data_IF_347425865778
#
_entry.id   IF_347425865778
#
_cell.length_a   1.000
_cell.length_b   1.000
_cell.length_c   1.000
_cell.angle_alpha   90.00
_cell.angle_beta   90.00
_cell.angle_gamma   90.00
#
_symmetry.space_group_name_H-M   'P 1'
#
loop_
_entity.id
_entity.type
_entity.pdbx_description
1 polymer ?
#
# COMPACT_ATOMS: atom_id res chain seq x y z
N UNK A 1 -17.05 7.26 12.12
CA UNK A 1 -17.33 7.45 11.04
C UNK A 1 -16.86 8.94 11.04
N UNK A 2 -16.83 9.74 11.73
CA UNK A 2 -15.76 11.49 11.60
C UNK A 2 -14.32 11.15 11.48
N UNK A 3 -13.75 10.74 12.48
CA UNK A 3 -12.10 10.05 12.00
C UNK A 3 -11.83 9.59 10.99
N UNK A 4 -12.51 8.77 10.33
CA UNK A 4 -11.95 7.92 9.55
C UNK A 4 -12.23 8.69 7.74
N UNK A 5 -13.27 9.75 8.08
CA UNK A 5 -13.38 10.72 6.94
C UNK A 5 -12.63 11.90 7.01
N UNK A 6 -11.85 12.08 7.98
CA UNK A 6 -11.33 13.29 8.45
C UNK A 6 -10.12 12.90 7.68
N UNK A 7 -9.80 11.79 8.40
CA UNK A 7 -8.51 11.45 7.84
C UNK A 7 -8.33 10.99 6.51
N UNK A 8 -9.33 10.28 5.92
CA UNK A 8 -9.34 10.45 4.39
C UNK A 8 -9.28 11.76 3.41
N UNK A 9 -10.04 12.78 3.90
CA UNK A 9 -10.50 13.89 3.43
C UNK A 9 -8.73 14.23 3.77
N UNK A 10 -8.00 14.35 4.75
CA UNK A 10 -6.41 15.03 5.30
C UNK A 10 -5.41 14.76 3.84
N UNK A 11 -5.76 13.10 3.72
CA UNK A 11 -5.07 12.37 2.86
C UNK A 11 -5.32 12.96 1.01
N UNK A 12 -6.58 13.16 0.60
CA UNK A 12 -6.80 13.49 -0.53
C UNK A 12 -6.17 15.24 -0.36
N UNK A 13 -6.13 15.84 0.54
CA UNK A 13 -5.59 17.49 0.70
C UNK A 13 -4.67 17.33 0.28
N UNK A 14 -3.54 16.34 1.10
CA UNK A 14 -2.13 16.45 1.11
C UNK A 14 -1.61 16.03 -0.52
N UNK A 15 -2.54 14.76 -0.76
CA UNK A 15 -2.00 14.84 -2.33
C UNK A 15 -2.12 15.47 -3.55
N UNK A 16 -3.86 16.45 -3.03
CA UNK A 16 -3.89 17.24 -4.12
C UNK A 16 -2.58 18.75 -3.77
N UNK A 17 -2.08 18.80 -2.76
CA UNK A 17 -1.69 19.77 -2.44
C UNK A 17 -0.20 19.61 -3.41
N UNK A 18 0.68 18.62 -2.96
CA UNK A 18 2.20 18.30 -2.87
C UNK A 18 2.47 17.18 -3.29
N UNK A 19 1.38 16.71 -4.28
CA UNK A 19 1.88 15.77 -5.54
C UNK A 19 1.73 15.67 -7.01
N UNK A 20 2.45 15.24 -7.52
CA UNK A 20 1.58 15.04 -9.05
C UNK A 20 0.85 14.84 -9.35
N UNK A 21 0.08 15.26 -10.42
CA UNK A 21 -1.45 14.72 -10.82
C UNK A 21 -1.94 13.20 -10.49
N UNK A 22 -0.69 12.28 -10.46
CA UNK A 22 -0.66 10.57 -10.26
C UNK A 22 -0.52 10.32 -8.74
N UNK A 23 -0.06 11.12 -7.88
CA UNK A 23 0.11 10.85 -6.91
C UNK A 23 1.30 10.28 -6.93
N UNK A 24 2.34 9.83 -7.72
CA UNK A 24 3.38 9.29 -7.53
C UNK A 24 4.80 10.03 -7.08
N UNK A 25 4.50 11.16 -7.56
CA UNK A 25 5.63 12.14 -6.87
C UNK A 25 5.42 13.18 -5.91
N UNK A 26 6.12 13.06 -4.95
CA UNK A 26 5.89 14.31 -3.77
C UNK A 26 7.14 15.30 -3.52
N UNK A 27 6.45 16.66 -3.65
CA UNK A 27 7.34 17.24 -2.54
C UNK A 27 7.39 17.62 -1.22
N UNK A 28 8.13 16.56 -0.73
CA UNK A 28 8.31 16.26 0.84
C UNK A 28 8.71 17.40 1.88
N UNK A 29 9.56 18.48 0.74
CA UNK A 29 9.70 19.90 1.92
C UNK A 29 8.29 20.47 1.98
N UNK A 30 7.88 20.81 1.03
CA UNK A 30 6.51 21.66 1.02
C UNK A 30 5.93 21.00 2.27
N UNK A 31 5.69 19.81 1.57
CA UNK A 31 4.33 18.98 2.43
C UNK A 31 5.05 19.08 3.95
N UNK A 32 6.42 18.91 4.87
CA UNK A 32 6.51 18.70 6.04
C UNK A 32 6.43 20.65 6.44
N UNK A 33 6.05 21.54 5.73
CA UNK A 33 5.63 22.69 6.22
C UNK A 33 4.29 23.20 6.30
N UNK A 34 3.96 22.11 5.64
CA UNK A 34 1.98 22.29 5.28
C UNK A 34 1.31 22.14 6.16
N UNK A 35 -0.21 23.21 5.91
CA UNK A 35 -1.39 23.00 7.17
C UNK A 35 -1.45 21.20 6.80
N UNK A 36 -1.52 20.70 5.96
CA UNK A 36 -1.55 19.37 5.56
C UNK A 36 -0.85 18.21 6.52
N UNK A 37 -0.15 18.69 6.29
CA UNK A 37 1.04 17.72 7.55
C UNK A 37 0.19 18.20 8.52
N UNK A 38 -0.01 19.58 9.29
CA UNK A 38 -0.29 19.70 10.46
C UNK A 38 -1.60 18.59 10.86
N UNK A 39 -2.69 18.74 9.73
CA UNK A 39 -4.14 18.17 10.01
C UNK A 39 -4.06 16.75 9.88
N UNK A 40 -3.05 16.19 9.23
CA UNK A 40 -2.88 14.71 9.06
C UNK A 40 -2.11 14.25 11.01
N UNK A 41 -1.38 14.87 11.46
CA UNK A 41 -0.81 14.89 12.74
C UNK A 41 -2.01 15.36 13.64
N UNK A 42 -2.60 16.17 13.33
CA UNK A 42 -4.48 15.66 13.84
C UNK A 42 -5.21 14.75 14.00
N UNK A 43 -5.29 14.13 12.87
CA UNK A 43 -6.17 13.18 12.71
C UNK A 43 -5.42 11.92 14.03
N UNK A 44 -4.32 11.88 13.72
CA UNK A 44 -3.52 10.61 14.50
C UNK A 44 -4.03 10.77 15.77
N UNK A 45 -3.40 12.06 16.68
CA UNK A 45 -3.83 12.45 17.74
C UNK A 45 -5.68 11.87 18.67
N UNK A 46 -6.60 12.23 17.20
CA UNK A 46 -7.76 12.01 17.69
C UNK A 46 -7.80 10.31 17.47
N UNK A 47 -7.36 10.03 16.54
CA UNK A 47 -7.26 8.17 16.34
C UNK A 47 -6.72 7.47 17.77
N UNK A 48 -5.72 7.90 18.72
CA UNK A 48 -5.48 7.63 20.22
C UNK A 48 -6.68 7.12 20.71
N UNK A 49 -7.66 7.66 21.04
CA UNK A 49 -9.08 7.61 21.49
C UNK A 49 -9.80 6.61 20.77
N UNK A 50 -10.21 6.28 19.47
CA UNK A 50 -11.17 6.06 18.39
C UNK A 50 -11.51 5.01 19.22
N UNK A 51 -12.60 4.53 18.74
CA UNK A 51 -13.84 3.07 19.27
C UNK A 51 -13.42 2.83 17.96
N UNK A 52 -12.77 1.16 18.16
CA UNK A 52 -12.57 0.70 16.53
C UNK A 52 -13.92 -0.25 16.38
N UNK A 53 -14.46 -0.51 17.11
CA UNK A 53 -16.08 -1.33 17.03
C UNK A 53 -16.67 -0.70 16.01
N UNK A 54 -16.63 0.86 16.32
CA UNK A 54 -17.69 0.98 15.28
C UNK A 54 -16.87 1.37 13.90
N UNK A 55 -15.48 1.22 13.59
CA UNK A 55 -15.25 1.08 11.88
C UNK A 55 -15.56 -0.59 11.93
N UNK A 56 -15.88 -1.69 12.51
CA UNK A 56 -15.71 -2.49 12.04
C UNK A 56 -16.86 -3.11 11.09
N UNK A 57 -17.99 -2.23 10.83
CA UNK A 57 -19.15 -2.56 10.24
C UNK A 57 -18.95 -2.53 8.58
N UNK A 58 -17.87 -2.10 7.79
CA UNK A 58 -18.05 -1.76 6.70
C UNK A 58 -16.70 -1.00 5.83
N UNK A 59 -15.83 -1.24 6.20
CA UNK A 59 -14.64 -0.41 6.35
C UNK A 59 -13.09 -0.46 6.96
N UNK A 60 -13.21 -1.54 7.61
CA UNK A 60 -11.53 -1.36 8.28
C UNK A 60 -10.41 -1.81 7.35
N UNK A 61 -10.57 -2.39 6.08
CA UNK A 61 -9.50 -2.23 4.99
C UNK A 61 -8.92 -0.87 4.48
N UNK A 62 -10.06 -0.08 4.08
CA UNK A 62 -9.88 1.76 3.95
C UNK A 62 -9.16 2.18 4.99
N UNK A 63 -9.62 2.36 6.03
CA UNK A 63 -9.62 2.72 7.31
C UNK A 63 -7.80 2.47 7.37
N UNK A 64 -7.45 0.72 7.45
CA UNK A 64 -6.08 0.56 7.68
C UNK A 64 -4.89 1.06 6.80
N UNK A 65 -5.65 0.96 5.56
CA UNK A 65 -4.66 1.47 3.95
C UNK A 65 -5.10 2.95 4.36
N UNK A 66 -5.61 3.64 4.57
CA UNK A 66 -5.52 5.05 5.58
C UNK A 66 -4.85 5.52 6.52
N UNK A 67 -4.63 5.00 7.19
CA UNK A 67 -3.93 4.95 8.33
C UNK A 67 -2.57 4.51 8.23
N UNK A 68 -2.04 3.61 7.33
CA UNK A 68 -0.45 3.08 6.69
C UNK A 68 -0.23 4.50 5.76
N UNK A 69 -0.85 5.08 4.65
CA UNK A 69 -0.40 5.81 3.76
C UNK A 69 -0.36 7.46 4.48
N UNK A 70 -1.18 7.09 5.70
CA UNK A 70 -0.78 8.62 6.30
C UNK A 70 0.13 8.80 7.43
N UNK A 71 0.65 7.86 7.93
CA UNK A 71 1.51 7.09 8.64
C UNK A 71 2.85 7.47 8.07
N UNK A 72 3.07 6.89 6.56
CA UNK A 72 3.93 7.08 5.44
C UNK A 72 4.38 8.53 5.39
N UNK A 73 3.10 9.59 5.17
CA UNK A 73 2.90 10.38 5.02
C UNK A 73 3.57 11.58 5.92
N UNK A 74 2.71 11.31 6.88
CA UNK A 74 3.10 12.17 8.39
C UNK A 74 4.79 12.39 8.65
N UNK A 75 5.64 10.88 8.53
CA UNK A 75 7.10 10.65 8.74
C UNK A 75 7.65 11.02 7.94
N UNK A 76 7.38 11.54 6.39
CA UNK A 76 8.18 11.51 5.41
C UNK A 76 9.05 12.77 5.46
N UNK A 77 9.54 13.32 6.18
CA UNK A 77 10.00 14.56 6.77
C UNK A 77 11.33 13.44 7.95
N UNK A 78 11.05 12.42 8.19
CA UNK A 78 12.01 11.47 8.66
C UNK A 78 12.93 10.66 7.31
N UNK A 79 12.06 10.38 6.22
CA UNK A 79 12.37 9.47 4.77
C UNK A 79 13.59 10.87 4.37
N UNK A 80 13.02 12.10 3.93
CA UNK A 80 13.72 13.09 3.48
C UNK A 80 15.61 13.39 3.59
N UNK A 81 15.29 12.92 5.37
CA UNK A 81 16.59 13.78 6.13
C UNK A 81 17.60 12.48 5.70
N UNK A 82 16.90 11.19 5.78
CA UNK A 82 17.84 10.15 5.90
C UNK A 82 18.21 9.78 4.26
N UNK A 83 17.60 10.33 3.16
CA UNK A 83 17.91 10.04 1.73
C UNK A 83 16.95 8.42 1.13
N UNK A 84 15.73 7.94 2.38
CA UNK A 84 15.22 7.26 1.58
C UNK A 84 14.79 6.11 2.82
N UNK A 85 13.62 5.64 2.23
CA UNK A 85 13.11 4.48 3.16
C UNK A 85 14.07 3.42 3.93
N UNK A 86 14.99 2.94 2.69
CA UNK A 86 16.09 1.81 3.67
C UNK A 86 17.07 2.16 4.77
N UNK A 87 17.04 3.82 4.63
CA UNK A 87 18.40 4.41 5.23
C UNK A 87 17.33 4.77 6.99
N UNK A 88 15.92 4.89 7.00
CA UNK A 88 15.72 5.17 8.33
C UNK A 88 15.70 3.79 9.09
N UNK A 89 16.38 3.45 10.03
CA UNK A 89 16.47 2.21 10.95
C UNK A 89 14.93 1.84 11.55
N UNK A 90 14.75 0.83 10.87
CA UNK A 90 13.84 0.24 11.67
C UNK A 90 12.09 0.87 10.94
N UNK A 91 12.22 1.60 9.64
CA UNK A 91 10.73 2.24 9.33
C UNK A 91 9.97 1.82 9.34
N UNK A 92 9.32 0.30 8.71
CA UNK A 92 8.67 -0.41 8.75
C UNK A 92 8.24 -1.30 10.33
N UNK A 93 9.16 -1.61 10.74
CA UNK A 93 8.49 -2.36 12.23
C UNK A 93 8.79 -1.72 13.45
N UNK A 94 9.72 -0.77 13.66
CA UNK A 94 9.45 0.39 15.15
C UNK A 94 7.95 0.86 15.22
N UNK A 95 7.11 1.08 16.27
CA UNK A 95 5.80 1.31 16.47
C UNK A 95 5.75 3.34 15.97
N UNK A 96 4.36 3.52 15.09
CA UNK A 96 4.28 4.57 14.90
C UNK A 96 3.47 5.67 15.20
N UNK A 97 2.30 4.44 15.58
CA UNK A 97 0.99 5.22 15.83
C UNK A 97 0.15 4.43 16.88
N UNK A 98 -0.61 5.18 17.73
CA UNK A 98 -1.49 4.25 18.19
C UNK A 98 -2.70 4.61 17.90
N UNK A 99 -3.65 3.63 18.12
CA UNK A 99 -5.23 3.39 17.56
C UNK A 99 -6.02 2.81 18.31
N UNK A 100 -6.83 3.39 19.20
CA UNK A 100 -7.29 2.74 20.34
C UNK A 100 -6.59 2.54 21.12
N UNK A 101 -6.02 3.33 21.75
CA UNK A 101 -4.77 3.09 22.77
C UNK A 101 -3.48 1.76 22.74
N UNK A 102 -3.80 1.20 21.78
CA UNK A 102 -2.94 0.33 20.90
C UNK A 102 -1.55 0.92 19.66
N UNK A 103 -0.39 0.60 20.33
CA UNK A 103 0.41 0.65 19.48
C UNK A 103 0.87 -0.07 18.33
N UNK A 104 0.75 0.79 16.70
CA UNK A 104 0.98 -0.55 15.70
C UNK A 104 2.04 0.64 14.57
N UNK A 105 3.19 -0.52 14.50
CA UNK A 105 4.08 -0.09 13.00
C UNK A 105 3.57 -0.29 11.77
N UNK A 106 4.01 -0.01 11.01
CA UNK A 106 3.77 -0.30 9.42
C UNK A 106 3.64 -2.05 9.17
N UNK A 107 4.52 -2.70 9.53
CA UNK A 107 4.58 -4.03 9.95
C UNK A 107 3.35 -4.70 10.32
N UNK A 108 2.70 -4.42 11.44
CA UNK A 108 1.53 -4.66 12.61
C UNK A 108 0.34 -4.56 11.36
N UNK A 109 0.34 -2.97 10.94
CA UNK A 109 -0.91 -2.84 10.08
C UNK A 109 -0.82 -3.87 9.13
N UNK A 110 0.06 -3.84 8.23
CA UNK A 110 0.15 -4.63 6.42
C UNK A 110 0.36 -6.11 7.03
N UNK A 111 1.38 -6.41 7.38
CA UNK A 111 1.19 -7.97 7.84
C UNK A 111 -0.11 -8.46 8.81
N UNK A 112 0.27 -7.95 9.75
CA UNK A 112 -0.79 -8.56 10.91
C UNK A 112 -2.13 -8.46 11.05
N UNK A 113 -2.75 -7.24 10.30
CA UNK A 113 -4.32 -6.68 10.11
C UNK A 113 -4.66 -7.33 8.60
N UNK A 114 -3.89 -6.25 7.77
CA UNK A 114 -4.55 -6.65 6.24
C UNK A 114 -4.04 -7.78 5.55
N UNK A 115 -3.02 -8.03 5.81
CA UNK A 115 -2.92 -9.67 5.49
C UNK A 115 -2.93 -10.94 6.33
N UNK A 116 -3.93 -9.96 7.46
CA UNK A 116 -4.19 -11.72 8.71
C UNK A 116 -3.32 -12.39 9.25
N UNK A 117 -2.79 -11.70 9.46
CA UNK A 117 -1.08 -11.63 10.64
C UNK A 117 -0.45 -12.68 9.76
N UNK A 118 -0.24 -12.90 8.45
CA UNK A 118 0.91 -13.28 8.03
C UNK A 118 2.33 -12.81 8.01
N UNK A 119 3.20 -13.85 7.54
CA UNK A 119 4.66 -13.65 8.17
C UNK A 119 5.01 -12.56 6.93
N UNK A 120 6.22 -11.29 7.13
CA UNK A 120 6.63 -10.68 6.25
C UNK A 120 7.20 -11.50 5.28
N UNK A 121 7.58 -11.10 3.93
CA UNK A 121 8.76 -12.05 3.09
C UNK A 121 9.74 -11.72 3.73
N UNK A 122 10.58 -13.02 3.68
CA UNK A 122 11.99 -13.56 4.10
C UNK A 122 11.87 -13.79 6.30
N UNK A 123 10.65 -13.21 6.58
CA UNK A 123 10.30 -13.56 7.72
C UNK A 123 9.59 -15.62 8.03
N UNK A 124 9.83 -16.29 9.00
CA UNK A 124 9.08 -17.01 9.22
C UNK A 124 8.14 -17.25 10.02
N UNK A 125 7.89 -15.67 11.05
CA UNK A 125 6.92 -15.78 12.38
C UNK A 125 6.25 -14.38 11.49
N UNK A 126 4.66 -14.72 12.41
CA UNK A 126 3.75 -13.57 11.93
C UNK A 126 4.03 -12.12 12.79
N UNK A 127 4.15 -11.31 12.70
CA UNK A 127 4.20 -10.31 13.48
C UNK A 127 3.64 -10.09 14.81
N UNK A 128 2.28 -10.58 15.08
CA UNK A 128 1.39 -10.52 15.80
C UNK A 128 1.32 -11.93 16.69
N UNK A 129 1.50 -12.05 18.19
CA UNK A 129 1.60 -13.08 19.03
C UNK A 129 -0.33 -13.41 18.89
N UNK A 130 -0.46 -14.89 18.61
CA UNK A 130 -1.90 -15.42 18.58
C UNK A 130 -2.97 -14.60 19.98
N UNK A 131 -2.51 -14.01 20.79
CA UNK A 131 -3.49 -13.43 22.02
C UNK A 131 -3.16 -11.96 22.24
N UNK A 132 -2.15 -11.29 20.97
CA UNK A 132 -2.06 -10.13 20.34
C UNK A 132 -3.59 -9.32 20.48
N UNK A 133 -4.05 -8.21 21.10
CA UNK A 133 -5.43 -7.64 21.16
C UNK A 133 -5.70 -7.26 19.85
N UNK A 134 -4.95 -6.32 18.91
CA UNK A 134 -4.86 -6.02 17.90
C UNK A 134 -5.51 -6.82 16.70
N UNK A 135 -5.28 -8.45 16.52
CA UNK A 135 -5.99 -9.03 15.88
C UNK A 135 -7.60 -8.82 15.93
N UNK A 136 -8.07 -8.65 17.12
CA UNK A 136 -9.13 -8.06 17.21
C UNK A 136 -9.70 -7.17 16.27
N UNK A 137 -8.45 -6.56 15.38
CA UNK A 137 -9.02 -5.24 14.30
C UNK A 137 -8.64 -5.78 13.32
N UNK A 138 -8.50 -6.88 13.02
CA UNK A 138 -8.00 -7.55 11.57
C UNK A 138 -9.59 -7.50 10.70
N UNK A 139 -9.57 -7.02 9.75
CA UNK A 139 -10.53 -7.13 8.30
C UNK A 139 -11.06 -8.38 8.33
N UNK A 140 -12.42 -8.41 7.97
CA UNK A 140 -13.55 -9.58 7.73
C UNK A 140 -12.59 -10.42 6.82
N UNK A 141 -12.53 -9.23 5.20
CA UNK A 141 -12.30 -10.19 3.93
C UNK A 141 -10.94 -9.51 3.39
N UNK A 142 -9.65 -10.44 3.58
CA UNK A 142 -8.68 -10.33 2.41
C UNK A 142 -8.88 -9.72 1.21
N UNK A 143 -8.09 -9.06 0.76
CA UNK A 143 -7.99 -8.22 -0.43
C UNK A 143 -6.63 -7.94 -1.12
N UNK A 144 -6.39 -8.89 -1.90
CA UNK A 144 -4.90 -8.76 -2.38
C UNK A 144 -4.27 -7.24 -3.40
N UNK A 145 -5.51 -6.65 -3.82
CA UNK A 145 -5.39 -5.54 -4.83
C UNK A 145 -5.00 -4.20 -3.39
N UNK A 146 -4.93 -4.76 -1.94
CA UNK A 146 -4.36 -3.55 -1.17
C UNK A 146 -2.82 -3.06 -1.27
N UNK A 147 -2.01 -4.64 -1.74
CA UNK A 147 -0.45 -4.29 -2.28
C UNK A 147 -0.36 -3.12 -3.41
N UNK A 148 -1.76 -2.61 -3.66
CA UNK A 148 -1.08 -1.95 -4.93
C UNK A 148 -2.00 -0.82 -4.93
N UNK A 149 -2.60 -0.58 -3.22
CA UNK A 149 -2.93 1.24 -2.38
C UNK A 149 -1.80 1.29 -1.69
N UNK A 150 -1.47 0.51 -1.14
CA UNK A 150 -0.50 0.97 -0.43
C UNK A 150 0.75 1.86 -0.93
N UNK A 151 1.11 3.08 0.10
CA UNK A 151 2.45 3.99 -0.85
C UNK A 151 3.49 4.19 0.54
N UNK A 152 4.57 4.00 -0.33
CA UNK A 152 5.52 3.59 0.86
C UNK A 152 6.58 4.97 0.89
N UNK A 153 6.66 5.36 -0.10
CA UNK A 153 6.97 6.83 -0.61
C UNK A 153 8.67 6.61 -1.50
N UNK A 154 8.53 5.40 -1.75
CA UNK A 154 9.56 5.04 -2.88
C UNK A 154 9.01 4.74 -4.33
N UNK A 155 10.40 5.10 -4.97
CA UNK A 155 9.91 5.65 -6.91
C UNK A 155 9.33 4.11 -7.43
N UNK A 156 9.21 3.11 -6.91
CA UNK A 156 8.91 1.74 -7.09
C UNK A 156 7.34 1.87 -6.33
N UNK A 157 6.84 2.69 -5.88
CA UNK A 157 5.52 2.40 -4.69
C UNK A 157 4.51 2.74 -5.43
N UNK A 158 3.16 1.63 -4.91
CA UNK A 158 2.05 2.13 -5.60
C UNK A 158 1.81 3.88 -5.79
N UNK A 159 1.18 4.66 -6.21
CA UNK A 159 0.76 6.57 -6.23
C UNK A 159 0.08 6.23 -5.26
N UNK A 160 0.00 7.28 -3.82
CA UNK A 160 -0.54 7.61 -3.17
C UNK A 160 -1.96 7.84 -3.37
N UNK A 161 -2.82 7.14 -2.51
CA UNK A 161 -4.57 7.06 -2.39
C UNK A 161 -5.19 7.31 -1.46
N UNK A 162 -6.37 8.00 -1.32
CA UNK A 162 -7.36 7.73 0.06
C UNK A 162 -8.23 6.85 -0.30
N UNK A 163 -8.68 5.86 0.45
CA UNK A 163 -9.74 4.87 0.57
C UNK A 163 -10.99 4.95 1.13
N UNK A 164 -12.12 5.30 0.46
CA UNK A 164 -13.90 5.37 1.49
C UNK A 164 -13.86 3.78 1.86
N UNK A 165 -15.16 3.72 2.79
CA UNK A 165 -15.85 2.33 2.94
C UNK A 165 -16.62 1.92 1.57
N UNK A 166 -17.16 3.22 1.21
CA UNK A 166 -18.41 2.87 0.24
C UNK A 166 -17.97 2.66 -1.45
N UNK A 167 -16.09 2.95 -1.50
CA UNK A 167 -16.10 3.08 -3.09
C UNK A 167 -15.28 1.88 -2.86
N UNK A 168 -14.28 1.24 -1.76
CA UNK A 168 -13.22 0.61 -1.55
C UNK A 168 -13.29 -0.11 -2.96
N UNK A 169 -13.97 -0.92 -3.22
CA UNK A 169 -13.67 -2.10 -4.31
C UNK A 169 -13.30 -1.12 -5.61
N UNK A 170 -13.78 -0.10 -5.70
CA UNK A 170 -13.88 0.26 -7.25
C UNK A 170 -11.98 1.14 -7.52
N UNK A 171 -12.00 1.70 -6.04
CA UNK A 171 -10.71 2.18 -5.99
C UNK A 171 -9.80 1.56 -5.66
N UNK A 172 -9.78 0.40 -5.08
CA UNK A 172 -8.60 -0.78 -5.02
C UNK A 172 -8.67 -1.78 -6.52
N UNK A 173 -9.53 -1.78 -7.48
CA UNK A 173 -9.48 -1.64 -8.87
C UNK A 173 -8.78 -0.99 -9.47
N UNK A 174 -8.89 0.34 -9.57
CA UNK A 174 -8.51 1.40 -10.39
C UNK A 174 -6.94 1.61 -10.03
N UNK A 175 -6.61 1.23 -8.40
CA UNK A 175 -5.64 1.55 -8.18
C UNK A 175 -4.48 0.55 -9.12
N UNK A 176 -5.25 -0.66 -9.22
CA UNK A 176 -4.35 -1.89 -9.11
C UNK A 176 -4.03 -1.74 -10.62
N UNK A 177 -5.37 -1.78 -11.27
CA UNK A 177 -5.37 -1.15 -12.69
C UNK A 177 -4.10 -0.31 -13.54
N UNK A 178 -4.13 1.00 -12.55
CA UNK A 178 -3.14 1.82 -12.94
C UNK A 178 -1.99 1.05 -12.66
N UNK A 179 -1.97 0.92 -11.40
CA UNK A 179 -0.38 0.23 -11.40
C UNK A 179 0.43 -0.96 -11.90
N UNK A 180 -0.40 -1.92 -12.57
CA UNK A 180 -0.21 -2.80 -13.00
C UNK A 180 0.04 -2.81 -14.83
N UNK A 181 -0.66 -1.34 -15.44
CA UNK A 181 -0.27 -0.96 -16.83
C UNK A 181 0.49 0.06 -17.39
N UNK A 182 1.43 0.37 -15.96
CA UNK A 182 2.54 1.28 -15.79
C UNK A 182 3.85 0.13 -15.52
N UNK A 183 3.54 -0.90 -14.66
CA UNK A 183 4.54 -2.04 -14.32
C UNK A 183 4.73 -3.11 -14.88
N UNK A 184 4.24 -3.59 -15.33
CA UNK A 184 4.02 -4.70 -16.40
C UNK A 184 4.93 -4.73 -17.68
N UNK A 185 5.67 -4.83 -17.68
CA UNK A 185 6.36 -5.02 -19.19
C UNK A 185 6.83 -6.61 -20.02
N UNK A 186 6.02 -6.45 -20.89
CA UNK A 186 5.96 -7.77 -21.98
C UNK A 186 6.73 -7.51 -23.05
N UNK A 187 8.01 -8.36 -23.04
CA UNK A 187 9.31 -8.81 -23.62
C UNK A 187 9.06 -9.30 -24.82
N UNK A 188 9.83 -9.47 -25.90
CA UNK A 188 10.14 -10.58 -26.94
C UNK A 188 9.13 -11.22 -27.30
N UNK A 189 8.09 -9.96 -28.09
CA UNK A 189 6.85 -10.35 -28.61
C UNK A 189 5.77 -11.42 -28.00
N UNK A 190 5.84 -11.07 -26.53
CA UNK A 190 5.24 -12.01 -25.32
C UNK A 190 6.04 -13.45 -24.49
N UNK A 191 6.92 -13.25 -25.39
CA UNK A 191 7.75 -14.64 -24.61
C UNK A 191 8.25 -14.46 -22.63
N UNK A 192 8.43 -12.89 -22.62
CA UNK A 192 9.13 -12.85 -21.45
C UNK A 192 7.67 -11.82 -21.20
N UNK A 193 7.24 -12.02 -19.91
CA UNK A 193 6.52 -11.04 -18.99
C UNK A 193 7.09 -10.66 -17.46
N UNK A 194 7.46 -9.21 -17.22
CA UNK A 194 7.95 -9.02 -16.30
C UNK A 194 7.20 -8.37 -15.40
N UNK A 195 7.04 -8.69 -14.20
CA UNK A 195 5.91 -8.46 -13.20
C UNK A 195 6.86 -7.39 -11.90
N UNK A 196 5.71 -6.38 -11.81
CA UNK A 196 6.57 -6.02 -10.58
C UNK A 196 6.81 -6.45 -9.52
N UNK A 197 7.82 -5.73 -8.64
CA UNK A 197 8.48 -6.71 -7.51
C UNK A 197 7.49 -7.58 -6.04
N UNK A 198 6.36 -7.03 -6.09
CA UNK A 198 5.36 -7.34 -4.98
C UNK A 198 4.99 -8.49 -5.12
N UNK A 199 4.66 -9.11 -6.81
CA UNK A 199 4.35 -10.55 -7.01
C UNK A 199 5.17 -11.30 -6.47
N UNK A 200 6.72 -11.03 -6.36
CA UNK A 200 7.89 -11.90 -5.60
C UNK A 200 7.67 -12.13 -4.20
N UNK A 201 7.22 -11.18 -3.41
CA UNK A 201 7.71 -10.58 -1.90
C UNK A 201 6.00 -11.60 -1.55
N UNK A 202 4.85 -11.27 -2.38
CA UNK A 202 3.31 -11.68 -1.75
C UNK A 202 3.08 -12.55 -2.54
N UNK A 203 4.05 -13.33 -2.86
CA UNK A 203 3.12 -14.77 -4.09
C UNK A 203 2.59 -15.87 -3.51
N UNK A 204 2.62 -15.99 -2.42
CA UNK A 204 1.62 -16.68 -1.73
C UNK A 204 -0.15 -16.10 -1.48
N UNK A 205 -0.09 -14.92 -1.49
CA UNK A 205 -1.09 -13.36 -1.21
C UNK A 205 -1.80 -14.20 -2.67
N UNK A 206 -0.86 -13.78 -4.02
CA UNK A 206 -1.42 -14.22 -5.22
C UNK A 206 -1.77 -15.42 -6.17
N UNK A 207 -1.54 -16.52 -4.80
CA UNK A 207 -1.37 -17.62 -5.20
C UNK A 207 -0.74 -18.61 -5.96
N UNK A 208 0.47 -18.09 -6.44
CA UNK A 208 1.89 -18.61 -7.33
C UNK A 208 2.29 -17.41 -8.04
N UNK A 209 2.77 -17.95 -9.07
CA UNK A 209 3.21 -17.48 -10.20
C UNK A 209 2.56 -17.16 -11.41
N UNK A 210 1.69 -18.67 -11.73
CA UNK A 210 0.80 -18.80 -12.69
C UNK A 210 -0.65 -17.86 -12.42
N UNK A 211 -0.94 -18.23 -10.96
CA UNK A 211 -1.99 -17.16 -10.50
C UNK A 211 -1.70 -15.49 -10.56
N UNK A 212 -0.70 -14.99 -10.09
CA UNK A 212 -0.07 -13.95 -10.14
C UNK A 212 0.13 -12.94 -11.93
N UNK A 213 0.23 -13.96 -12.82
CA UNK A 213 0.34 -13.82 -13.96
C UNK A 213 -1.01 -13.43 -14.89
N UNK A 214 -2.29 -14.48 -14.38
CA UNK A 214 -3.18 -14.55 -14.57
C UNK A 214 -3.89 -12.86 -14.11
N UNK A 215 -3.74 -12.87 -13.13
CA UNK A 215 -4.04 -11.33 -12.08
C UNK A 215 -3.70 -10.24 -12.86
N UNK A 216 -2.62 -10.31 -13.43
CA UNK A 216 -1.61 -8.99 -14.08
C UNK A 216 -2.47 -8.71 -15.62
N UNK A 217 -2.66 -9.90 -16.45
CA UNK A 217 -2.84 -10.03 -17.75
C UNK A 217 -4.45 -9.28 -17.69
N UNK A 218 -5.08 -10.17 -16.79
CA UNK A 218 -6.46 -9.77 -16.65
C UNK A 218 -6.91 -7.87 -16.67
N UNK A 219 -5.74 -7.20 -16.12
CA UNK A 219 -5.89 -5.78 -16.04
C UNK A 219 -5.08 -5.07 -17.06
N UNK A 220 -4.71 -5.63 -18.16
CA UNK A 220 -3.51 -5.06 -19.22
C UNK A 220 -4.45 -4.70 -20.58
N UNK A 221 -4.20 -4.01 -21.30
CA UNK A 221 -4.78 -3.68 -22.82
C UNK A 221 -4.95 -5.09 -23.64
N UNK A 222 -5.49 -5.31 -24.17
CA UNK A 222 -6.44 -6.41 -25.09
C UNK A 222 -5.18 -6.75 -26.30
N UNK A 223 -4.22 -6.00 -26.50
CA UNK A 223 -3.11 -5.81 -27.51
C UNK A 223 -2.06 -6.81 -26.84
N UNK A 224 -1.34 -5.98 -25.41
CA UNK A 224 -0.90 -7.13 -24.87
C UNK A 224 -1.10 -8.41 -23.94
N UNK A 225 -2.38 -8.34 -24.15
CA UNK A 225 -2.73 -9.74 -23.42
C UNK A 225 -2.36 -10.83 -24.72
N UNK A 226 -3.12 -10.24 -26.14
CA UNK A 226 -3.13 -11.35 -27.16
C UNK A 226 -1.62 -11.48 -27.55
N UNK A 227 -0.92 -10.69 -27.03
CA UNK A 227 0.56 -10.91 -27.15
C UNK A 227 1.03 -12.22 -26.96
N UNK A 228 0.76 -12.32 -25.15
CA UNK A 228 1.47 -13.06 -24.70
C UNK A 228 0.26 -14.18 -24.97
N UNK A 229 -0.56 -14.32 -25.12
CA UNK A 229 -1.54 -15.87 -25.51
C UNK A 229 -1.44 -15.96 -26.86
N UNK A 230 -0.67 -15.56 -27.27
CA UNK A 230 -0.07 -16.46 -28.64
C UNK A 230 1.16 -17.22 -28.62
N UNK A 231 1.61 -17.05 -27.30
CA UNK A 231 2.68 -18.30 -26.57
C UNK A 231 2.61 -19.45 -26.34
N UNK A 232 0.74 -19.50 -26.72
CA UNK A 232 0.30 -20.34 -25.83
C UNK A 232 1.12 -21.22 -24.28
N UNK A 233 1.03 -20.67 -23.47
CA UNK A 233 1.69 -20.53 -22.09
C UNK A 233 3.24 -20.86 -21.95
N UNK A 234 4.10 -20.76 -23.48
CA UNK A 234 5.26 -21.01 -23.80
C UNK A 234 5.72 -19.21 -23.25
N UNK A 235 5.65 -18.93 -22.05
CA UNK A 235 6.16 -17.57 -21.43
C UNK A 235 7.30 -17.85 -20.07
N UNK A 236 7.95 -16.71 -20.17
CA UNK A 236 9.27 -16.49 -19.31
C UNK A 236 8.50 -15.74 -18.30
N UNK A 237 8.36 -15.70 -17.03
CA UNK A 237 8.15 -15.12 -15.81
C UNK A 237 9.46 -14.44 -15.01
N UNK A 238 9.70 -13.04 -15.22
CA UNK A 238 10.17 -12.62 -14.18
C UNK A 238 9.79 -11.42 -13.38
N UNK A 239 10.75 -10.51 -12.04
CA UNK A 239 10.37 -9.77 -11.51
C UNK A 239 11.28 -8.72 -11.55
N UNK A 240 10.25 -7.45 -11.54
CA UNK A 240 11.21 -6.32 -11.65
C UNK A 240 12.17 -5.89 -10.54
N UNK A 241 13.07 -4.87 -10.39
CA UNK A 241 13.92 -4.56 -9.51
C UNK A 241 12.71 -3.72 -8.74
N UNK A 242 12.84 -3.64 -7.27
CA UNK A 242 11.93 -1.89 -6.82
C UNK A 242 13.16 -1.06 -6.41
N UNK A 243 13.06 -0.05 -6.93
CA UNK A 243 13.76 1.27 -6.45
C UNK A 243 13.17 1.65 -5.41
N UNK A 244 14.12 1.53 -4.16
CA UNK A 244 13.68 2.31 -2.41
C UNK A 244 14.23 4.00 -2.80
N UNK A 245 14.41 4.16 -3.71
CA UNK A 245 14.84 5.57 -3.65
C UNK A 245 13.73 7.04 -3.02
N UNK A 246 13.63 7.64 -2.61
CA UNK A 246 12.68 8.14 -2.26
C UNK A 246 12.30 9.00 -3.67
N UNK A 247 10.47 8.62 -3.72
CA UNK A 247 9.55 9.55 -5.19
C UNK A 247 9.96 10.92 -4.99
N UNK A 248 10.60 11.88 -4.58
CA UNK A 248 10.94 13.10 -4.57
C UNK A 248 10.80 13.75 -6.05
N UNK A 249 10.23 15.08 -6.00
CA UNK A 249 10.01 15.85 -7.20
C UNK A 249 11.07 16.87 -7.87
#
# INVERSE_FOLDING_TARGET
>A
MGDEQELQAALEAARAAHFDTGGAVCDYAALAASREHERLSGCFAALESCDLKRVRIAAQTAFWLNVFNGVVLRDAGELARAGGVREVEGFFVRPRIKVGGLAYSLDDIEHGLLRGNAPKFGHFRAPLRRDDPRLANTPIAYDERMHFGMYCACRSSPPLRAFSAGMLDEQLESATVGYLQRSVRVEQEGALVILPRQFYWYRTDFGGEQEALAFALARLDDETVEMVDRRRGKVKVRYADFDWRLNVR
#
